data_IF_773916032273
#
_entry.id   IF_773916032273
#
_cell.length_a   1.000
_cell.length_b   1.000
_cell.length_c   1.000
_cell.angle_alpha   90.00
_cell.angle_beta   90.00
_cell.angle_gamma   90.00
#
_symmetry.space_group_name_H-M   'P 1'
#
loop_
_entity.id
_entity.type
_entity.pdbx_description
1 polymer ?
#
# COMPACT_ATOMS: atom_id res chain seq x y z
N UNK A 1 8.60 -20.58 28.01
CA UNK A 1 8.51 -20.08 26.83
C UNK A 1 8.43 -21.28 25.73
N UNK A 2 7.27 -21.71 25.22
CA UNK A 2 7.12 -22.96 24.43
C UNK A 2 7.41 -21.88 22.98
N UNK A 3 8.61 -23.07 22.73
CA UNK A 3 9.13 -22.88 21.42
C UNK A 3 8.29 -23.25 20.08
N UNK A 4 8.15 -22.46 19.68
CA UNK A 4 7.21 -22.23 18.52
C UNK A 4 8.07 -23.83 17.51
N UNK A 5 7.94 -24.60 17.33
CA UNK A 5 8.75 -25.13 16.53
C UNK A 5 8.10 -24.79 14.50
N UNK A 6 9.12 -24.49 13.76
CA UNK A 6 9.12 -23.72 12.54
C UNK A 6 8.22 -24.39 11.54
N UNK A 7 7.96 -25.79 12.10
CA UNK A 7 6.84 -27.59 11.35
C UNK A 7 5.28 -26.44 11.57
N UNK A 8 5.21 -26.20 12.80
CA UNK A 8 3.79 -25.25 12.96
C UNK A 8 2.99 -24.53 12.93
N UNK A 9 4.76 -23.57 11.98
CA UNK A 9 4.02 -22.54 11.28
C UNK A 9 2.98 -22.72 10.21
N UNK A 10 1.68 -21.72 9.98
CA UNK A 10 1.25 -22.55 8.83
C UNK A 10 2.61 -21.87 7.30
N UNK A 11 2.17 -22.50 6.37
CA UNK A 11 3.23 -22.19 5.39
C UNK A 11 2.67 -20.77 4.79
N UNK A 12 3.42 -20.48 4.09
CA UNK A 12 3.43 -18.22 3.24
C UNK A 12 2.13 -18.83 2.45
N UNK A 13 1.62 -19.98 1.64
CA UNK A 13 0.63 -19.99 0.72
C UNK A 13 -0.86 -20.36 1.94
N UNK A 14 -0.91 -21.11 2.94
CA UNK A 14 -1.67 -21.30 3.40
C UNK A 14 -2.36 -19.87 4.21
N UNK A 15 -1.13 -18.94 4.71
CA UNK A 15 -1.67 -17.68 5.69
C UNK A 15 -1.78 -16.71 4.98
N UNK A 16 -1.34 -16.80 3.29
CA UNK A 16 -1.77 -15.80 2.11
C UNK A 16 -3.09 -15.76 1.40
N UNK A 17 -3.50 -17.23 1.95
CA UNK A 17 -5.55 -17.52 1.39
C UNK A 17 -5.89 -17.27 2.55
N UNK A 18 -5.90 -17.20 3.79
CA UNK A 18 -6.66 -17.08 4.83
C UNK A 18 -6.51 -15.36 4.67
N UNK A 19 -5.90 -14.81 4.36
CA UNK A 19 -5.77 -13.23 4.23
C UNK A 19 -6.49 -12.66 3.04
N UNK A 20 -6.40 -13.29 1.64
CA UNK A 20 -6.89 -13.06 1.01
C UNK A 20 -8.44 -13.33 1.19
N UNK A 21 -9.33 -14.35 1.76
CA UNK A 21 -10.41 -15.33 2.12
C UNK A 21 -10.84 -13.59 3.24
N UNK A 22 -9.91 -13.40 4.21
CA UNK A 22 -10.72 -12.10 5.24
C UNK A 22 -10.62 -10.49 4.29
N UNK A 23 -9.99 -10.36 3.68
CA UNK A 23 -9.75 -9.21 2.35
C UNK A 23 -10.62 -8.96 1.68
N UNK A 24 -11.47 -10.06 1.41
CA UNK A 24 -12.45 -10.10 0.36
C UNK A 24 -14.30 -9.83 0.86
N UNK A 25 -13.92 -10.08 2.12
CA UNK A 25 -15.49 -10.08 2.90
C UNK A 25 -15.32 -8.64 3.66
N UNK A 26 -14.44 -7.38 3.43
CA UNK A 26 -14.43 -6.07 3.74
C UNK A 26 -15.43 -5.60 2.65
N UNK A 27 -16.13 -4.52 2.65
CA UNK A 27 -17.27 -3.64 2.92
C UNK A 27 -16.40 -2.89 2.26
N UNK A 28 -16.81 -2.26 0.78
CA UNK A 28 -16.01 -0.84 0.51
C UNK A 28 -15.86 0.53 1.72
N UNK A 29 -16.91 0.39 2.59
CA UNK A 29 -16.98 1.31 3.41
C UNK A 29 -15.69 1.13 4.43
N UNK A 30 -15.80 0.02 4.89
CA UNK A 30 -14.59 -0.70 5.46
C UNK A 30 -12.84 -0.38 5.16
N UNK A 31 -13.01 -0.75 3.93
CA UNK A 31 -11.67 -0.21 3.35
C UNK A 31 -11.79 0.85 2.92
N UNK A 32 -12.24 2.02 2.58
CA UNK A 32 -11.91 2.97 2.83
C UNK A 32 -11.83 3.80 4.24
N UNK A 33 -12.53 3.34 5.26
CA UNK A 33 -12.60 3.72 6.52
C UNK A 33 -10.93 2.95 7.19
N UNK A 34 -10.47 1.92 6.76
CA UNK A 34 -9.05 1.68 6.86
C UNK A 34 -8.40 2.23 6.64
N UNK A 35 -8.36 2.53 5.54
CA UNK A 35 -7.24 3.81 4.31
C UNK A 35 -7.20 4.87 5.43
N UNK A 36 -8.12 5.83 5.66
CA UNK A 36 -8.27 7.22 6.30
C UNK A 36 -7.37 6.71 7.54
N UNK A 37 -7.76 6.26 8.02
CA UNK A 37 -7.22 5.92 9.72
C UNK A 37 -5.51 5.66 9.29
N UNK A 38 -5.25 4.56 8.43
CA UNK A 38 -4.23 4.06 8.12
C UNK A 38 -2.78 5.76 7.69
N UNK A 39 -3.88 6.54 6.88
CA UNK A 39 -3.11 7.50 6.50
C UNK A 39 -3.01 8.32 7.38
N UNK A 40 -3.66 8.70 8.37
CA UNK A 40 -3.82 9.55 9.65
C UNK A 40 -2.45 9.30 10.50
N UNK A 41 -2.58 7.78 10.67
CA UNK A 41 -1.16 7.19 11.30
C UNK A 41 -0.05 7.04 10.73
N UNK A 42 -0.24 6.89 9.53
CA UNK A 42 1.33 6.87 8.97
C UNK A 42 2.16 8.50 8.44
N UNK A 43 0.89 9.66 8.71
CA UNK A 43 1.52 10.74 8.59
C UNK A 43 2.09 11.30 9.99
N UNK A 44 1.57 10.65 10.86
CA UNK A 44 2.27 10.84 12.26
C UNK A 44 3.13 10.53 12.83
N UNK A 45 3.87 9.92 11.73
CA UNK A 45 5.08 9.06 12.17
C UNK A 45 6.58 9.86 12.01
N UNK A 46 7.06 9.98 13.04
CA UNK A 46 7.98 11.39 12.66
C UNK A 46 9.05 10.99 11.45
N UNK A 47 9.09 9.91 10.65
CA UNK A 47 10.11 9.67 10.08
C UNK A 47 9.31 10.09 8.69
N UNK A 48 8.07 9.96 8.73
CA UNK A 48 7.29 10.71 8.00
C UNK A 48 6.94 11.73 7.92
N UNK A 49 6.76 12.56 9.22
CA UNK A 49 6.88 14.12 8.85
C UNK A 49 7.63 14.76 8.58
N UNK A 50 9.11 14.33 8.92
CA UNK A 50 10.18 14.85 8.38
C UNK A 50 10.68 14.52 7.32
N UNK A 51 10.37 13.28 6.48
CA UNK A 51 10.60 13.30 5.20
C UNK A 51 10.28 14.13 3.93
N UNK A 52 11.52 14.34 3.21
CA UNK A 52 11.32 15.52 1.86
C UNK A 52 11.11 14.49 0.90
N UNK A 53 10.83 13.45 0.86
CA UNK A 53 11.26 12.35 -0.05
C UNK A 53 10.16 10.85 0.17
N UNK A 54 9.05 10.49 -0.01
CA UNK A 54 8.65 9.32 0.58
C UNK A 54 8.15 8.39 -1.07
N UNK A 55 8.54 6.99 -0.81
CA UNK A 55 8.38 6.06 -2.00
C UNK A 55 7.17 5.35 -1.11
N UNK A 56 5.95 5.45 -1.99
CA UNK A 56 4.49 4.45 -1.91
C UNK A 56 3.78 3.79 -2.84
N UNK A 57 3.23 3.06 -2.68
CA UNK A 57 2.66 2.34 -3.85
C UNK A 57 0.92 3.11 -3.57
N UNK A 58 0.27 2.97 -4.93
CA UNK A 58 -1.32 2.76 -5.00
C UNK A 58 -2.09 1.27 -5.01
N UNK A 59 -2.97 1.37 -3.52
CA UNK A 59 -3.83 0.30 -3.45
C UNK A 59 -4.94 -0.28 -4.84
N UNK A 60 -4.70 -1.38 -4.50
CA UNK A 60 -5.56 -1.90 -5.52
C UNK A 60 -6.73 -3.07 -5.11
N UNK A 61 -8.30 -3.12 -5.44
CA UNK A 61 -8.92 -3.87 -4.87
C UNK A 61 -9.29 -3.78 -3.60
N UNK A 62 -9.53 -4.70 -2.87
CA UNK A 62 -10.07 -4.66 -1.36
C UNK A 62 -8.94 -3.94 -0.35
N UNK A 63 -7.72 -3.71 -0.96
CA UNK A 63 -6.72 -2.88 -0.01
C UNK A 63 -7.30 -1.61 0.40
N UNK A 64 -6.92 -1.03 1.69
CA UNK A 64 -6.93 -0.02 2.44
C UNK A 64 -6.46 0.99 1.10
N UNK A 65 -7.27 2.15 0.95
CA UNK A 65 -6.98 3.66 0.15
C UNK A 65 -5.92 3.80 0.08
N UNK A 66 -4.37 4.26 -0.31
CA UNK A 66 -3.30 5.01 -0.36
C UNK A 66 -3.56 6.36 -0.84
N UNK A 67 -4.32 6.36 -2.03
CA UNK A 67 -4.63 7.95 -2.26
C UNK A 67 -4.52 9.23 -1.43
N UNK A 68 -5.76 9.04 -0.16
CA UNK A 68 -5.54 10.02 0.73
C UNK A 68 -4.04 10.47 1.28
N UNK A 69 -3.39 9.44 1.80
CA UNK A 69 -2.36 9.79 2.71
C UNK A 69 -0.97 10.06 1.02
N UNK A 70 -1.20 9.52 -0.47
CA UNK A 70 -0.48 10.52 -1.25
C UNK A 70 -0.63 11.23 -1.62
N UNK A 71 -1.86 11.85 -1.43
CA UNK A 71 -2.55 13.46 -1.61
C UNK A 71 -2.06 14.41 -0.31
N UNK A 72 -2.11 14.01 0.66
CA UNK A 72 -1.82 14.84 1.86
C UNK A 72 -0.38 15.07 2.19
N UNK A 73 0.64 13.82 1.57
CA UNK A 73 1.87 14.40 1.00
C UNK A 73 2.44 14.92 0.56
N UNK A 74 1.57 14.89 -0.70
CA UNK A 74 1.60 15.51 -2.16
C UNK A 74 1.90 17.41 -1.50
N UNK A 75 0.29 17.80 -0.95
CA UNK A 75 -0.05 18.88 -0.34
C UNK A 75 1.03 19.91 0.79
N UNK A 76 1.77 18.50 1.37
CA UNK A 76 2.91 19.11 2.71
C UNK A 76 4.16 19.58 1.57
N UNK A 77 4.38 19.74 0.68
CA UNK A 77 5.12 19.58 -0.56
C UNK A 77 6.29 18.29 -0.59
N UNK A 78 5.82 17.09 -0.17
CA UNK A 78 6.78 15.87 -0.14
C UNK A 78 6.63 15.55 -1.58
N UNK A 79 7.87 14.91 -2.25
CA UNK A 79 7.81 14.09 -3.11
C UNK A 79 7.72 12.90 -3.01
N UNK A 80 6.62 12.33 -3.88
CA UNK A 80 5.89 10.91 -4.00
C UNK A 80 6.68 10.30 -4.97
N UNK A 81 7.47 9.25 -4.82
CA UNK A 81 7.62 8.25 -6.02
C UNK A 81 6.68 6.77 -5.47
N UNK A 82 6.36 6.76 -6.91
CA UNK A 82 5.61 5.38 -7.10
C UNK A 82 6.19 4.27 -7.51
N UNK A 83 5.80 3.26 -7.70
CA UNK A 83 6.67 2.25 -8.52
C UNK A 83 5.94 1.99 -9.70
N UNK A 84 6.82 2.03 -10.85
CA UNK A 84 6.39 2.08 -12.13
C UNK A 84 6.78 0.31 -12.65
N UNK A 85 6.51 -0.50 -13.09
CA UNK A 85 6.67 -2.02 -13.93
C UNK A 85 7.22 -1.87 -15.13
N UNK A 86 8.19 -2.30 -16.08
CA UNK A 86 8.65 -2.31 -16.62
C UNK A 86 8.45 -3.10 -17.66
N UNK A 87 8.75 -3.39 -19.18
CA UNK A 87 8.33 -4.90 -19.87
C UNK A 87 8.91 -5.60 -19.29
N UNK A 88 10.07 -5.97 -18.71
CA UNK A 88 10.83 -6.80 -18.40
C UNK A 88 10.66 -7.13 -16.80
N UNK A 89 9.49 -6.67 -16.09
CA UNK A 89 9.55 -6.39 -15.12
C UNK A 89 10.34 -6.18 -13.98
N UNK A 90 11.24 -5.09 -14.25
CA UNK A 90 12.27 -4.47 -13.93
C UNK A 90 11.37 -3.12 -13.27
N UNK A 91 11.80 -3.03 -12.01
CA UNK A 91 10.59 -1.61 -10.91
C UNK A 91 11.87 -0.58 -11.26
N UNK A 92 11.08 0.50 -11.78
CA UNK A 92 11.25 1.78 -11.96
C UNK A 92 10.20 2.61 -10.72
N UNK A 93 10.96 4.31 -11.26
CA UNK A 93 9.83 4.62 -10.12
C UNK A 93 9.05 6.72 -10.97
N UNK A 94 8.04 6.40 -11.13
CA UNK A 94 7.10 7.28 -11.35
C UNK A 94 6.94 8.62 -10.48
N UNK A 95 7.32 10.33 -10.49
CA UNK A 95 6.89 10.97 -9.55
C UNK A 95 5.17 11.15 -9.68
N UNK A 96 4.55 10.64 -8.36
CA UNK A 96 3.44 10.89 -8.39
C UNK A 96 2.61 12.84 -8.53
N UNK A 97 2.13 13.44 -8.73
CA UNK A 97 1.85 14.93 -9.19
C UNK A 97 0.19 14.54 -8.97
N UNK A 98 -0.30 14.09 -8.52
CA UNK A 98 -1.88 13.80 -8.45
C UNK A 98 -2.60 12.29 -9.08
N UNK A 99 -3.64 12.59 -9.07
CA UNK A 99 -4.58 10.98 -9.54
C UNK A 99 -4.17 10.73 -11.07
N UNK A 100 -4.61 12.37 -11.54
CA UNK A 100 -4.07 12.74 -12.99
C UNK A 100 -2.84 11.90 -13.71
N UNK A 101 -1.76 11.78 -13.12
CA UNK A 101 -0.39 11.06 -13.24
C UNK A 101 -0.73 9.65 -13.29
N UNK A 102 -1.62 9.14 -12.69
CA UNK A 102 -1.89 7.51 -12.87
C UNK A 102 -2.44 7.13 -14.14
N UNK A 103 -2.21 6.04 -14.36
CA UNK A 103 -2.73 5.31 -15.53
C UNK A 103 -2.91 3.87 -15.07
N UNK A 104 -4.00 3.72 -15.75
CA UNK A 104 -4.43 2.32 -15.35
C UNK A 104 -3.77 1.25 -16.16
N UNK A 105 -2.85 0.23 -15.35
CA UNK A 105 -2.43 -0.81 -16.02
C UNK A 105 -3.03 -2.28 -15.53
N UNK A 106 -3.17 -2.97 -16.78
CA UNK A 106 -3.72 -4.64 -15.81
C UNK A 106 -2.34 -5.08 -16.17
N UNK A 107 -2.17 -5.83 -14.86
CA UNK A 107 -0.43 -6.52 -14.80
C UNK A 107 -1.37 -7.71 -14.74
N UNK A 108 -1.07 -8.78 -15.65
CA UNK A 108 -1.97 -10.09 -15.70
C UNK A 108 -1.11 -10.97 -14.38
N UNK A 109 -1.54 -11.38 -13.43
CA UNK A 109 -1.24 -12.03 -12.07
C UNK A 109 -2.11 -13.83 -12.94
#
# INVERSE_FOLDING_TARGET
>A
MPHIDPADEPDKRTLRRGFLAARNRLTPDDVREAGDALAVRALALPEVAGARTVAAYVSVGAEPGTLALLDALRARGVRVLLPALLPDNDLDWGEYTGEGSLARVRHGG
#
